data_IF_442891031518
#
_entry.id   IF_442891031518
#
_cell.length_a   1.000
_cell.length_b   1.000
_cell.length_c   1.000
_cell.angle_alpha   90.00
_cell.angle_beta   90.00
_cell.angle_gamma   90.00
#
_symmetry.space_group_name_H-M   'P 1'
#
loop_
_entity.id
_entity.type
_entity.pdbx_description
1 polymer ?
#
# COMPACT_ATOMS: atom_id res chain seq x y z
N UNK A 1 3.30 8.54 -23.75
CA UNK A 1 3.31 7.89 -24.95
C UNK A 1 2.51 6.42 -24.96
N UNK A 2 2.70 5.66 -24.19
CA UNK A 2 2.22 4.27 -24.54
C UNK A 2 0.93 4.07 -24.67
N UNK A 3 -0.06 4.73 -23.70
CA UNK A 3 -1.56 4.94 -23.47
C UNK A 3 -1.89 5.82 -24.57
N UNK A 4 -1.36 7.04 -24.81
CA UNK A 4 -1.58 7.34 -26.07
C UNK A 4 -1.92 6.74 -27.59
N UNK A 5 -1.24 5.39 -27.36
CA UNK A 5 -1.29 4.37 -28.44
C UNK A 5 -2.74 3.02 -28.82
N UNK A 6 -2.81 3.58 -27.64
CA UNK A 6 -4.48 2.12 -27.21
C UNK A 6 -6.13 2.90 -27.65
N UNK A 7 -6.56 3.03 -28.74
CA UNK A 7 -8.02 3.43 -28.66
C UNK A 7 -8.59 2.81 -27.65
N UNK A 8 -8.97 4.30 -26.93
CA UNK A 8 -10.15 4.36 -25.57
C UNK A 8 -11.16 3.82 -26.04
N UNK A 9 -11.31 2.73 -25.43
CA UNK A 9 -13.31 2.28 -26.07
C UNK A 9 -13.92 3.53 -24.97
N UNK A 10 -15.33 2.81 -25.74
CA UNK A 10 -16.54 3.98 -25.37
C UNK A 10 -18.23 2.72 -24.98
N UNK A 11 -18.81 3.16 -24.71
CA UNK A 11 -20.05 2.41 -24.49
C UNK A 11 -19.88 1.77 -23.27
N UNK A 12 -21.35 0.79 -22.69
CA UNK A 12 -21.59 -0.05 -22.00
C UNK A 12 -21.80 -1.11 -22.83
N UNK A 13 -21.03 -2.26 -22.36
CA UNK A 13 -21.59 -3.61 -22.54
C UNK A 13 -22.47 -3.90 -22.45
N UNK A 14 -23.62 -4.73 -23.28
CA UNK A 14 -24.98 -5.35 -22.72
C UNK A 14 -25.18 -5.99 -21.67
N UNK A 15 -23.91 -6.86 -21.47
CA UNK A 15 -23.41 -8.24 -20.47
C UNK A 15 -23.23 -7.30 -18.99
N UNK A 16 -23.21 -5.78 -19.27
CA UNK A 16 -22.51 -5.22 -18.38
C UNK A 16 -24.12 -4.81 -17.25
N UNK A 17 -24.15 -4.68 -15.85
CA UNK A 17 -25.16 -4.33 -14.93
C UNK A 17 -24.84 -2.89 -14.27
N UNK A 18 -25.54 -1.98 -14.48
CA UNK A 18 -25.17 -0.58 -14.50
C UNK A 18 -26.72 -0.21 -13.63
N UNK A 19 -26.56 0.25 -12.56
CA UNK A 19 -27.83 0.37 -11.66
C UNK A 19 -28.41 1.87 -12.37
N UNK A 20 -29.98 1.66 -12.36
CA UNK A 20 -30.60 3.00 -12.71
C UNK A 20 -30.00 4.63 -12.02
N UNK A 21 -29.88 3.94 -10.34
CA UNK A 21 -29.45 5.22 -9.76
C UNK A 21 -27.97 5.53 -9.87
N UNK A 22 -26.83 4.92 -10.49
CA UNK A 22 -25.78 5.04 -10.88
C UNK A 22 -25.73 6.44 -11.47
N UNK A 23 -24.61 7.34 -11.62
CA UNK A 23 -24.74 8.40 -12.96
C UNK A 23 -22.91 8.02 -13.65
N UNK A 24 -22.90 7.36 -14.55
CA UNK A 24 -22.06 6.98 -15.55
C UNK A 24 -22.09 8.90 -17.01
N UNK A 25 -20.81 9.24 -16.56
CA UNK A 25 -20.81 10.60 -17.89
C UNK A 25 -20.19 9.94 -19.07
N UNK A 26 -20.78 10.70 -20.02
CA UNK A 26 -20.14 10.67 -21.51
C UNK A 26 -18.63 10.11 -21.76
N UNK A 27 -18.61 9.35 -22.44
CA UNK A 27 -17.00 8.49 -23.50
C UNK A 27 -16.61 7.48 -21.79
N UNK A 28 -17.39 7.10 -21.21
CA UNK A 28 -17.00 5.77 -20.22
C UNK A 28 -17.52 5.03 -21.03
N UNK A 29 -16.29 3.97 -20.92
CA UNK A 29 -16.66 2.31 -21.08
C UNK A 29 -16.75 1.46 -19.82
N UNK A 30 -17.93 0.54 -20.15
CA UNK A 30 -18.23 0.17 -18.99
C UNK A 30 -18.21 -1.69 -19.65
N UNK A 31 -17.32 -2.78 -19.24
CA UNK A 31 -17.14 -3.68 -20.16
C UNK A 31 -17.94 -5.06 -19.42
N UNK A 32 -17.94 -5.73 -20.34
CA UNK A 32 -19.17 -6.94 -19.96
C UNK A 32 -18.70 -7.64 -18.12
N UNK A 33 -19.83 -7.79 -18.17
CA UNK A 33 -20.00 -8.45 -16.47
C UNK A 33 -19.20 -7.67 -15.44
N UNK A 34 -19.04 -6.07 -15.72
CA UNK A 34 -18.94 -5.00 -14.81
C UNK A 34 -19.97 -4.83 -14.16
N UNK A 35 -19.86 -4.44 -12.13
CA UNK A 35 -21.55 -3.89 -11.86
C UNK A 35 -21.45 -2.73 -11.04
N UNK A 36 -21.76 -1.62 -11.29
CA UNK A 36 -22.13 -0.10 -11.05
C UNK A 36 -23.00 0.24 -10.42
N UNK A 37 -22.78 -0.32 -8.87
CA UNK A 37 -24.28 -0.32 -7.78
C UNK A 37 -24.97 0.98 -7.69
N UNK A 38 -25.72 0.65 -7.38
CA UNK A 38 -26.94 2.13 -7.12
C UNK A 38 -25.78 3.34 -5.90
N UNK A 39 -26.32 4.79 -6.54
CA UNK A 39 -25.25 5.66 -6.32
C UNK A 39 -23.85 6.07 -6.74
N UNK A 40 -23.23 5.22 -7.27
CA UNK A 40 -22.15 5.19 -8.09
C UNK A 40 -21.77 6.26 -8.62
N UNK A 41 -21.08 7.01 -9.13
CA UNK A 41 -20.69 7.98 -10.13
C UNK A 41 -19.37 8.09 -10.36
N UNK A 42 -19.41 7.82 -11.79
CA UNK A 42 -18.72 7.67 -12.65
C UNK A 42 -17.41 8.53 -13.36
N UNK A 43 -16.90 9.28 -13.58
CA UNK A 43 -16.32 10.54 -14.25
C UNK A 43 -16.13 10.44 -16.04
N UNK A 44 -16.05 11.34 -17.08
CA UNK A 44 -15.90 11.36 -18.31
C UNK A 44 -14.54 10.47 -18.41
N UNK A 45 -14.69 10.04 -19.97
CA UNK A 45 -13.31 9.16 -20.23
C UNK A 45 -12.73 8.23 -19.77
N UNK A 46 -13.52 7.36 -18.19
CA UNK A 46 -12.75 6.53 -17.51
C UNK A 46 -13.18 5.13 -18.31
N UNK A 47 -12.56 4.09 -17.87
CA UNK A 47 -12.17 2.51 -18.62
C UNK A 47 -12.61 1.79 -17.48
N UNK A 48 -13.96 1.33 -17.20
CA UNK A 48 -14.19 -0.26 -16.43
C UNK A 48 -14.36 -1.05 -17.25
N UNK A 49 -13.05 -1.88 -17.23
CA UNK A 49 -12.94 -3.20 -17.91
C UNK A 49 -13.74 -4.64 -17.21
N UNK A 50 -13.88 -5.13 -17.83
CA UNK A 50 -14.89 -6.74 -17.04
C UNK A 50 -15.00 -7.40 -16.18
N UNK A 51 -16.10 -7.56 -15.31
CA UNK A 51 -16.05 -8.13 -13.73
C UNK A 51 -15.48 -6.74 -12.98
N UNK A 52 -15.05 -5.58 -12.99
CA UNK A 52 -14.84 -4.75 -11.86
C UNK A 52 -15.92 -4.38 -11.51
N UNK A 53 -16.15 -4.14 -9.94
CA UNK A 53 -17.14 -3.96 -9.06
C UNK A 53 -16.91 -2.86 -8.62
N UNK A 54 -17.99 -1.82 -8.65
CA UNK A 54 -17.73 -0.38 -8.45
C UNK A 54 -19.29 -0.48 -7.22
N UNK A 55 -18.80 -0.20 -5.93
CA UNK A 55 -19.43 -0.59 -4.89
C UNK A 55 -20.83 0.85 -5.03
N UNK A 56 -21.50 0.90 -3.81
CA UNK A 56 -22.21 1.89 -3.68
C UNK A 56 -22.20 2.71 -3.02
N UNK A 57 -22.44 4.19 -3.81
CA UNK A 57 -22.23 5.54 -3.18
C UNK A 57 -20.63 5.78 -4.15
N UNK A 58 -20.37 4.57 -4.22
CA UNK A 58 -18.54 5.10 -5.08
C UNK A 58 -18.20 6.38 -5.91
N UNK A 59 -17.47 6.74 -5.99
CA UNK A 59 -17.06 8.26 -6.61
C UNK A 59 -15.73 7.83 -7.21
N UNK A 60 -15.90 7.55 -8.64
CA UNK A 60 -14.65 7.80 -9.34
C UNK A 60 -14.66 8.89 -10.46
N UNK A 61 -13.54 9.29 -10.37
CA UNK A 61 -13.26 10.64 -10.90
C UNK A 61 -12.94 10.29 -12.11
N UNK A 62 -11.95 11.23 -13.03
CA UNK A 62 -12.25 11.16 -14.79
C UNK A 62 -10.64 10.46 -15.14
N UNK A 63 -11.08 10.31 -15.97
CA UNK A 63 -9.97 9.03 -16.80
C UNK A 63 -9.34 8.15 -16.13
N UNK A 64 -10.06 7.43 -15.54
CA UNK A 64 -9.72 6.48 -14.39
C UNK A 64 -9.68 5.18 -14.99
N UNK A 65 -8.98 4.56 -15.00
CA UNK A 65 -8.23 2.94 -15.63
C UNK A 65 -8.64 2.12 -14.45
N UNK A 66 -10.11 0.81 -14.73
CA UNK A 66 -9.93 0.31 -13.62
C UNK A 66 -10.35 -1.42 -14.24
N UNK A 67 -9.48 -1.57 -13.85
CA UNK A 67 -8.77 -3.01 -14.95
C UNK A 67 -9.58 -4.24 -14.37
N UNK A 68 -9.72 -5.25 -14.70
CA UNK A 68 -10.56 -6.31 -14.39
C UNK A 68 -10.44 -7.12 -12.95
N UNK A 69 -11.68 -7.71 -12.56
CA UNK A 69 -11.16 -8.02 -11.39
C UNK A 69 -11.41 -6.59 -10.32
N UNK A 70 -11.13 -5.66 -10.32
CA UNK A 70 -11.08 -4.71 -9.23
C UNK A 70 -12.37 -4.84 -8.77
N UNK A 71 -12.05 -4.70 -7.32
CA UNK A 71 -13.18 -4.37 -6.38
C UNK A 71 -13.06 -3.05 -5.45
N UNK A 72 -13.71 -1.95 -5.91
CA UNK A 72 -14.07 -1.02 -4.61
C UNK A 72 -15.21 -0.81 -4.21
N UNK A 73 -15.35 -1.13 -2.52
CA UNK A 73 -15.94 -0.85 -1.95
C UNK A 73 -16.92 0.16 -1.66
N UNK A 74 -17.86 -0.18 -1.16
CA UNK A 74 -18.85 1.44 -0.82
C UNK A 74 -18.08 2.38 -0.01
N UNK A 75 -18.55 3.71 -0.22
CA UNK A 75 -18.55 4.99 -0.57
C UNK A 75 -17.21 5.32 -0.54
N UNK A 76 -16.00 4.43 -1.11
CA UNK A 76 -14.88 4.64 -1.57
C UNK A 76 -15.13 5.89 -2.81
N UNK A 77 -13.71 6.90 -2.39
CA UNK A 77 -13.58 8.01 -3.43
C UNK A 77 -12.20 7.64 -4.42
N UNK A 78 -12.15 7.68 -5.49
CA UNK A 78 -11.28 7.85 -6.80
C UNK A 78 -10.84 8.99 -7.19
N UNK A 79 -9.91 9.85 -7.56
CA UNK A 79 -9.01 10.79 -8.02
C UNK A 79 -9.53 10.73 -9.42
N UNK A 80 -9.05 11.98 -9.88
CA UNK A 80 -8.56 11.51 -11.61
C UNK A 80 -7.30 11.21 -12.03
N UNK A 81 -7.22 10.42 -13.37
CA UNK A 81 -6.50 9.67 -13.77
C UNK A 81 -6.02 8.53 -12.61
N UNK A 82 -6.70 7.95 -11.67
CA UNK A 82 -6.41 6.58 -11.10
C UNK A 82 -6.54 5.20 -11.42
N UNK A 83 -5.11 4.65 -11.98
CA UNK A 83 -4.90 3.34 -12.61
C UNK A 83 -5.10 2.27 -11.10
N UNK A 84 -6.66 1.26 -10.97
CA UNK A 84 -6.66 0.32 -10.31
C UNK A 84 -6.25 -1.09 -11.10
N UNK A 85 -4.72 -2.20 -10.84
CA UNK A 85 -4.71 -3.18 -11.68
C UNK A 85 -5.35 -3.98 -11.72
N UNK A 86 -5.57 -5.56 -11.92
CA UNK A 86 -6.49 -6.51 -11.86
C UNK A 86 -5.97 -6.80 -10.29
N UNK A 87 -7.44 -7.61 -9.59
CA UNK A 87 -7.64 -8.04 -8.66
C UNK A 87 -7.17 -7.15 -7.24
N UNK A 88 -6.82 -5.87 -7.52
CA UNK A 88 -6.75 -4.92 -6.94
C UNK A 88 -8.32 -4.79 -5.49
N UNK A 89 -8.24 -4.37 -4.47
CA UNK A 89 -9.41 -4.65 -3.66
C UNK A 89 -8.99 -3.00 -2.64
N UNK A 90 -10.07 -2.45 -3.29
CA UNK A 90 -10.31 -0.81 -2.21
C UNK A 90 -11.27 -0.58 -1.43
N UNK A 91 -11.39 -0.46 -0.02
CA UNK A 91 -11.97 -0.63 0.79
C UNK A 91 -12.92 -1.77 1.78
N UNK A 92 -11.84 -2.88 1.72
CA UNK A 92 -12.09 -4.04 2.60
C UNK A 92 -11.89 -3.94 4.22
N UNK A 93 -12.67 -4.48 5.15
CA UNK A 93 -12.29 -4.18 6.06
C UNK A 93 -11.21 -4.52 6.41
N UNK A 94 -10.96 -3.39 7.52
CA UNK A 94 -9.58 -2.96 8.20
C UNK A 94 -9.38 -5.11 9.21
N UNK A 95 -8.35 -4.81 9.57
CA UNK A 95 -8.12 -5.99 10.72
C UNK A 95 -8.37 -5.14 12.09
N UNK A 96 -9.48 -5.35 12.64
CA UNK A 96 -9.85 -4.92 13.61
C UNK A 96 -10.77 -5.89 14.74
N UNK A 97 -10.43 -6.06 15.87
CA UNK A 97 -10.65 -7.24 16.82
C UNK A 97 -10.22 -6.53 17.90
N UNK A 98 -11.49 -6.75 19.05
CA UNK A 98 -11.24 -6.55 20.41
C UNK A 98 -11.09 -8.23 21.18
N UNK A 99 -10.61 -8.33 22.11
CA UNK A 99 -10.18 -9.49 22.31
C UNK A 99 -11.24 -9.80 23.83
N UNK A 100 -11.94 -10.93 23.76
CA UNK A 100 -13.08 -11.01 24.88
C UNK A 100 -12.65 -12.48 25.19
N UNK A 101 -13.52 -12.78 26.60
CA UNK A 101 -13.24 -14.00 27.37
C UNK A 101 -13.46 -15.09 26.53
N UNK A 102 -14.27 -15.76 25.29
CA UNK A 102 -14.48 -16.47 24.35
C UNK A 102 -13.81 -16.66 22.47
N UNK A 103 -13.00 -15.23 22.99
CA UNK A 103 -12.49 -15.05 21.71
C UNK A 103 -12.41 -13.75 20.98
N UNK A 104 -12.37 -13.32 20.21
CA UNK A 104 -12.13 -11.90 19.29
C UNK A 104 -13.66 -11.72 18.82
N UNK A 105 -14.16 -10.65 18.98
CA UNK A 105 -15.14 -9.78 18.57
C UNK A 105 -14.81 -8.40 17.50
N UNK A 106 -15.14 -8.46 16.47
CA UNK A 106 -15.02 -7.78 15.25
C UNK A 106 -15.32 -6.33 15.61
N UNK A 107 -14.38 -5.57 15.39
CA UNK A 107 -15.05 -4.07 15.47
C UNK A 107 -15.26 -3.35 14.03
N UNK A 108 -16.27 -2.81 13.50
CA UNK A 108 -16.73 -2.41 12.75
C UNK A 108 -16.10 -1.57 12.05
N UNK A 109 -16.02 -1.80 10.74
CA UNK A 109 -15.07 -0.43 9.70
C UNK A 109 -16.29 0.22 9.22
N UNK A 110 -16.28 1.10 9.54
CA UNK A 110 -17.42 1.72 9.16
C UNK A 110 -17.08 3.43 8.75
N UNK A 111 -15.57 3.91 8.13
CA UNK A 111 -15.02 4.64 7.20
C UNK A 111 -14.99 4.24 6.09
N UNK A 112 -13.93 4.98 4.99
CA UNK A 112 -13.93 4.31 3.74
C UNK A 112 -12.22 4.77 3.22
N UNK A 113 -12.05 4.32 1.57
CA UNK A 113 -10.64 4.63 1.47
C UNK A 113 -10.70 6.14 0.37
N UNK A 114 -9.97 7.07 0.33
CA UNK A 114 -10.07 8.15 -0.33
C UNK A 114 -8.70 7.92 -1.40
N UNK A 115 -8.73 7.73 -2.53
CA UNK A 115 -7.39 7.82 -3.20
C UNK A 115 -7.26 9.24 -4.17
N UNK A 116 -6.39 10.19 -4.25
CA UNK A 116 -6.19 11.56 -4.97
C UNK A 116 -6.12 10.81 -6.08
N UNK A 117 -5.77 12.47 -7.06
CA UNK A 117 -5.64 11.90 -8.49
C UNK A 117 -4.22 11.55 -9.02
N UNK A 118 -4.15 10.75 -10.25
CA UNK A 118 -3.00 10.22 -10.60
C UNK A 118 -2.14 8.81 -9.88
N UNK A 119 -3.20 8.42 -9.15
CA UNK A 119 -2.75 7.25 -8.29
C UNK A 119 -2.44 5.84 -9.15
N UNK A 120 -1.44 5.39 -9.23
CA UNK A 120 -1.42 3.80 -9.69
C UNK A 120 -1.02 2.88 -8.12
N UNK A 121 -2.47 2.00 -8.64
CA UNK A 121 -2.63 0.43 -7.80
C UNK A 121 -1.91 -0.52 -8.35
N UNK A 122 -1.04 -1.44 -8.21
CA UNK A 122 -0.46 -2.52 -8.72
C UNK A 122 -1.38 -3.76 -8.74
N UNK A 123 -1.37 -4.68 -9.44
CA UNK A 123 -2.67 -6.08 -9.27
C UNK A 123 -2.15 -6.78 -7.49
N UNK A 124 -3.60 -7.18 -7.09
CA UNK A 124 -3.77 -7.48 -5.88
C UNK A 124 -3.49 -6.93 -4.62
N UNK A 125 -2.72 -5.52 -4.83
CA UNK A 125 -2.88 -4.84 -4.21
C UNK A 125 -4.27 -4.76 -2.76
N UNK A 126 -4.07 -4.21 -1.66
CA UNK A 126 -5.30 -4.26 -0.95
C UNK A 126 -5.35 -3.16 -0.16
N UNK A 127 -5.54 -2.41 -0.12
CA UNK A 127 -6.12 -1.22 0.63
C UNK A 127 -7.70 -0.69 1.80
N UNK A 128 -7.18 -1.37 3.19
CA UNK A 128 -8.17 -1.34 3.88
C UNK A 128 -9.03 -0.09 3.75
N UNK A 129 -9.96 -0.08 4.54
CA UNK A 129 -10.91 1.03 5.21
C UNK A 129 -10.76 1.71 6.11
N UNK A 130 -10.67 3.16 6.73
CA UNK A 130 -10.84 3.33 7.85
C UNK A 130 -11.78 2.64 8.82
N UNK A 131 -11.24 2.83 9.73
CA UNK A 131 -12.38 2.53 10.98
C UNK A 131 -12.77 3.72 11.37
N UNK A 132 -13.06 4.59 11.11
CA UNK A 132 -14.14 5.97 11.04
C UNK A 132 -12.72 6.76 9.96
N UNK A 133 -13.60 7.95 9.49
CA UNK A 133 -13.17 8.57 8.27
C UNK A 133 -12.65 7.84 7.07
N UNK A 134 -11.44 8.25 7.14
CA UNK A 134 -10.76 7.37 5.74
C UNK A 134 -9.53 7.34 5.63
N UNK A 135 -8.58 6.31 5.43
CA UNK A 135 -7.32 5.86 4.92
C UNK A 135 -7.26 6.53 3.44
N UNK A 136 -6.13 6.97 3.38
CA UNK A 136 -5.65 8.01 2.27
C UNK A 136 -4.73 7.79 1.68
N UNK A 137 -4.47 7.59 0.08
CA UNK A 137 -3.61 7.88 -0.72
C UNK A 137 -3.47 8.75 -1.47
N UNK A 138 -2.37 9.49 -1.19
CA UNK A 138 -2.12 11.21 -1.50
C UNK A 138 -2.09 10.88 -3.18
N UNK A 139 -2.24 11.92 -3.70
CA UNK A 139 -1.48 12.53 -5.14
C UNK A 139 -0.45 11.79 -5.54
N UNK A 140 -0.10 11.28 -6.55
CA UNK A 140 1.15 10.74 -7.22
C UNK A 140 1.76 9.76 -6.57
N UNK A 141 0.98 9.10 -5.92
CA UNK A 141 1.45 7.16 -5.06
C UNK A 141 1.53 6.20 -6.66
N UNK A 142 2.32 5.57 -6.41
CA UNK A 142 2.83 4.66 -7.01
C UNK A 142 3.16 3.16 -6.37
N UNK A 143 1.80 2.52 -5.91
CA UNK A 143 1.64 1.18 -5.30
C UNK A 143 1.89 -0.01 -6.41
N UNK A 144 3.18 -0.57 -5.99
CA UNK A 144 3.48 -1.90 -7.03
C UNK A 144 2.25 -3.16 -6.53
N UNK A 145 2.90 -4.57 -7.11
CA UNK A 145 1.86 -5.31 -6.70
C UNK A 145 1.92 -6.02 -5.71
N UNK A 146 0.91 -6.43 -4.92
CA UNK A 146 0.64 -7.21 -3.44
C UNK A 146 1.23 -6.40 -2.62
N UNK A 147 1.34 -5.09 -2.53
CA UNK A 147 0.94 -4.25 -1.43
C UNK A 147 -0.47 -4.19 -0.47
N UNK A 148 0.08 -4.08 0.93
CA UNK A 148 -1.15 -4.39 2.01
C UNK A 148 -1.12 -2.67 2.70
N UNK A 149 -1.67 -2.15 2.21
CA UNK A 149 -2.65 -0.61 3.51
C UNK A 149 -3.13 -1.23 4.18
N UNK A 150 -3.14 -1.01 5.61
CA UNK A 150 -3.75 -1.40 6.22
C UNK A 150 -4.87 0.32 7.00
N UNK A 151 -6.04 -0.36 7.47
CA UNK A 151 -7.18 0.92 8.14
C UNK A 151 -6.33 2.09 8.61
N UNK A 152 -6.59 3.15 8.20
CA UNK A 152 -6.37 4.57 8.88
C UNK A 152 -5.08 4.97 8.97
N UNK A 153 -4.37 4.43 7.30
CA UNK A 153 -2.98 4.98 7.41
C UNK A 153 -3.57 6.18 6.48
N UNK A 154 -2.52 7.02 6.12
CA UNK A 154 -1.94 8.50 5.22
C UNK A 154 -0.71 8.18 4.92
N UNK A 155 -1.17 7.80 3.13
CA UNK A 155 0.48 8.14 2.46
C UNK A 155 0.32 9.19 1.46
N UNK A 156 1.71 9.67 2.15
CA UNK A 156 1.80 11.30 1.85
C UNK A 156 2.51 10.72 0.03
N UNK A 157 2.01 12.38 -0.77
CA UNK A 157 1.80 12.53 -2.01
C UNK A 157 3.19 11.59 -2.98
N UNK A 158 3.35 11.31 -3.80
CA UNK A 158 4.53 11.49 -4.35
C UNK A 158 5.61 9.94 -4.08
N UNK A 159 5.02 9.17 -2.84
CA UNK A 159 5.39 7.98 -1.92
C UNK A 159 5.13 6.68 -3.19
N UNK A 160 6.30 5.78 -3.33
CA UNK A 160 6.29 4.86 -4.64
C UNK A 160 6.76 3.72 -3.39
N UNK A 161 6.40 2.49 -3.36
CA UNK A 161 6.18 1.36 -2.68
C UNK A 161 6.48 0.35 -3.61
N UNK A 162 7.36 -0.56 -3.80
CA UNK A 162 7.79 -1.83 -4.38
C UNK A 162 7.13 -3.07 -4.13
N UNK A 163 6.67 -4.17 -4.62
CA UNK A 163 5.80 -5.04 -4.26
C UNK A 163 6.20 -6.28 -3.31
N UNK A 164 4.97 -6.28 -2.22
CA UNK A 164 4.96 -6.90 -1.18
C UNK A 164 4.76 -5.74 0.22
N UNK A 165 5.57 -5.01 -0.03
CA UNK A 165 5.15 -3.56 1.01
C UNK A 165 4.47 -3.84 1.96
N UNK A 166 4.23 -4.40 3.08
CA UNK A 166 2.93 -3.91 4.15
C UNK A 166 3.07 -3.02 5.16
N UNK A 167 2.19 -1.98 5.29
CA UNK A 167 2.00 -0.76 5.81
C UNK A 167 0.54 -1.23 7.28
N UNK A 168 1.22 -1.16 8.14
CA UNK A 168 -0.04 -1.55 9.37
C UNK A 168 -0.42 -0.29 9.46
N UNK A 169 -1.91 -0.64 10.11
CA UNK A 169 -2.86 0.51 10.68
C UNK A 169 -2.48 1.59 11.57
N UNK A 170 -2.86 2.46 11.49
CA UNK A 170 -2.76 4.01 12.05
C UNK A 170 -1.23 4.06 11.85
N UNK A 171 -0.59 4.34 10.76
CA UNK A 171 0.73 4.61 10.45
C UNK A 171 0.13 5.67 9.39
N UNK A 172 1.44 7.34 9.63
CA UNK A 172 1.15 8.17 8.44
C UNK A 172 3.04 8.01 7.92
N UNK A 173 2.62 7.81 6.34
CA UNK A 173 3.93 8.25 5.90
C UNK A 173 3.84 9.56 4.52
N UNK A 174 4.96 10.11 5.01
CA UNK A 174 5.47 11.34 4.57
C UNK A 174 5.83 11.68 2.78
N UNK A 175 5.48 12.08 2.21
CA UNK A 175 5.63 12.58 0.70
C UNK A 175 6.89 12.25 0.42
N UNK A 176 7.08 11.73 -1.06
CA UNK A 176 8.47 11.29 -1.69
C UNK A 176 9.06 10.10 -1.05
N UNK A 177 8.73 9.17 -0.47
CA UNK A 177 9.15 8.05 0.23
C UNK A 177 9.22 7.25 -1.01
N UNK A 178 10.47 5.93 -0.65
CA UNK A 178 10.68 4.88 -1.52
C UNK A 178 10.81 3.80 -0.53
N UNK A 179 9.99 2.66 -0.75
CA UNK A 179 10.55 2.00 -0.43
C UNK A 179 10.68 0.28 -0.60
N UNK A 180 11.69 -0.16 -0.62
CA UNK A 180 12.27 -1.66 -1.50
C UNK A 180 11.05 -2.52 -1.11
N UNK A 181 11.20 -3.73 -1.97
CA UNK A 181 10.14 -4.72 -1.82
C UNK A 181 10.00 -5.35 -0.79
N UNK A 182 9.17 -5.93 -0.24
CA UNK A 182 8.90 -6.44 1.19
C UNK A 182 9.52 -5.88 2.50
N UNK A 183 9.38 -4.35 2.12
CA UNK A 183 9.17 -4.16 3.56
C UNK A 183 8.04 -3.76 4.09
N UNK A 184 8.28 -4.03 6.03
CA UNK A 184 7.12 -4.03 6.99
C UNK A 184 7.41 -2.89 7.80
N UNK A 185 6.20 -2.09 7.68
CA UNK A 185 6.24 -0.72 9.16
C UNK A 185 5.18 -0.91 9.81
N UNK A 186 5.71 -0.93 10.97
CA UNK A 186 4.55 -0.99 12.49
C UNK A 186 3.61 0.04 12.20
N UNK A 187 2.24 -0.48 13.14
CA UNK A 187 1.38 0.41 13.23
C UNK A 187 1.61 1.65 14.14
N UNK A 188 0.86 2.47 14.18
CA UNK A 188 0.40 3.82 15.03
C UNK A 188 2.14 4.70 15.19
N UNK A 189 2.88 4.50 14.07
CA UNK A 189 4.02 5.78 13.96
C UNK A 189 4.26 6.18 12.54
N UNK A 190 4.78 6.98 12.62
CA UNK A 190 5.11 8.16 11.42
C UNK A 190 6.98 8.02 10.82
N UNK A 191 6.25 7.83 9.76
CA UNK A 191 7.89 8.04 8.71
C UNK A 191 7.68 9.72 8.15
N UNK A 192 9.00 10.29 8.38
CA UNK A 192 8.86 11.38 7.49
C UNK A 192 8.76 11.34 6.30
N UNK A 193 9.16 12.65 5.70
CA UNK A 193 9.13 13.02 4.04
C UNK A 193 10.60 12.27 3.63
N UNK A 194 10.50 11.76 2.45
CA UNK A 194 12.11 11.68 1.35
C UNK A 194 12.56 10.31 2.21
N UNK A 195 12.34 9.40 3.31
CA UNK A 195 12.89 8.38 3.80
C UNK A 195 13.07 7.24 2.37
N UNK A 196 13.81 6.84 2.67
CA UNK A 196 14.66 5.99 1.70
C UNK A 196 14.43 4.40 2.43
N UNK A 197 13.99 3.82 2.28
CA UNK A 197 14.03 1.92 2.58
C UNK A 197 14.22 1.01 2.18
N UNK A 198 15.81 0.60 2.10
CA UNK A 198 16.04 -1.17 1.57
C UNK A 198 15.17 -2.58 1.11
N UNK A 199 15.28 -2.64 0.59
CA UNK A 199 14.16 -4.18 0.19
C UNK A 199 14.18 -5.00 1.78
N UNK A 200 13.15 -5.65 2.09
CA UNK A 200 13.17 -6.22 3.59
C UNK A 200 13.76 -5.82 5.12
N UNK A 201 13.10 -4.40 5.02
CA UNK A 201 13.76 -4.05 6.11
C UNK A 201 12.10 -3.65 6.80
N UNK A 202 12.72 -4.11 7.70
CA UNK A 202 11.54 -4.16 8.83
C UNK A 202 11.32 -2.67 10.33
N UNK A 203 10.45 -2.38 10.16
CA UNK A 203 10.58 -0.69 10.51
C UNK A 203 9.35 -0.82 12.08
N UNK A 204 10.06 -1.04 13.14
CA UNK A 204 9.15 -1.29 14.42
C UNK A 204 8.68 -0.15 15.00
N UNK A 205 9.48 1.56 14.35
CA UNK A 205 8.97 2.80 15.14
C UNK A 205 9.34 4.53 14.10
N UNK A 206 9.28 4.99 14.26
CA UNK A 206 8.97 6.34 13.94
C UNK A 206 10.58 6.74 13.24
N UNK A 207 10.41 7.27 12.03
CA UNK A 207 11.50 7.96 11.62
C UNK A 207 11.81 9.25 10.69
N UNK A 208 12.70 9.97 11.11
CA UNK A 208 12.80 11.19 10.77
C UNK A 208 13.38 11.76 9.07
N UNK A 209 12.95 12.41 8.45
CA UNK A 209 13.04 13.17 7.26
C UNK A 209 14.25 12.55 6.61
N UNK A 210 14.31 12.33 5.38
CA UNK A 210 15.40 12.13 4.93
C UNK A 210 16.50 10.93 5.29
N UNK A 211 15.90 9.98 6.10
CA UNK A 211 16.80 8.68 6.38
C UNK A 211 17.23 7.68 4.88
N UNK A 212 17.76 7.16 5.26
CA UNK A 212 18.49 6.12 4.22
C UNK A 212 18.62 4.35 5.03
N UNK A 213 17.74 4.07 4.81
CA UNK A 213 17.67 2.94 6.34
C UNK A 213 17.86 1.49 5.12
N UNK A 214 18.16 0.17 5.76
CA UNK A 214 17.92 -0.93 5.56
C UNK A 214 18.30 -2.12 6.51
N UNK A 215 17.66 -3.47 6.48
CA UNK A 215 17.69 -4.26 7.55
C UNK A 215 16.72 -4.47 8.68
N UNK A 216 16.85 -5.56 9.45
CA UNK A 216 15.49 -5.19 10.50
C UNK A 216 16.58 -6.21 11.78
N UNK A 217 16.44 -4.84 12.55
CA UNK A 217 15.37 -3.40 12.69
C UNK A 217 16.45 -2.49 12.08
N UNK A 218 16.11 -1.48 11.13
CA UNK A 218 16.62 -0.83 10.08
C UNK A 218 17.47 0.16 10.63
N UNK A 219 18.60 0.27 10.07
CA UNK A 219 20.23 1.14 10.41
C UNK A 219 20.48 1.43 9.19
N UNK A 220 21.60 2.88 9.07
CA UNK A 220 21.94 3.57 8.10
C UNK A 220 22.95 2.68 6.79
N UNK A 221 22.49 2.80 6.11
CA UNK A 221 22.59 1.83 4.77
C UNK A 221 24.19 1.30 4.85
N UNK A 222 25.46 2.52 5.32
CA UNK A 222 26.54 2.06 5.30
C UNK A 222 26.90 1.28 6.39
N UNK A 223 25.97 1.30 7.31
CA UNK A 223 26.64 0.55 8.80
C UNK A 223 26.06 -0.32 8.25
N UNK A 224 25.17 -0.56 7.87
CA UNK A 224 24.31 -2.01 7.38
C UNK A 224 25.56 -2.55 6.68
N UNK A 225 25.61 -2.24 5.64
CA UNK A 225 27.02 -3.52 4.50
C UNK A 225 28.23 -3.52 5.24
N UNK A 226 29.10 -2.79 6.20
CA UNK A 226 30.11 -2.84 7.07
C UNK A 226 29.43 -4.03 8.19
N UNK A 227 28.04 -4.09 8.48
CA UNK A 227 28.09 -4.84 9.43
C UNK A 227 27.65 -6.44 8.65
N UNK A 228 27.34 -6.38 7.38
CA UNK A 228 26.78 -7.46 7.53
C UNK A 228 28.69 -7.68 6.37
N UNK A 229 29.75 -7.91 6.18
CA UNK A 229 31.06 -7.64 5.79
C UNK A 229 31.25 -8.65 6.64
N UNK A 230 31.01 -8.40 7.84
CA UNK A 230 31.62 -8.56 9.15
C UNK A 230 30.72 -10.00 9.79
N UNK A 231 29.51 -9.81 9.57
CA UNK A 231 29.24 -10.86 10.03
C UNK A 231 29.01 -12.45 9.38
N UNK A 232 29.51 -13.02 8.72
CA UNK A 232 30.34 -14.07 8.18
C UNK A 232 31.26 -14.66 8.90
N UNK A 233 32.17 -13.85 9.66
CA UNK A 233 33.26 -14.01 10.52
C UNK A 233 33.35 -13.64 11.75
N UNK A 234 31.50 -13.63 12.81
CA UNK A 234 31.72 -13.35 13.71
C UNK A 234 31.84 -15.04 14.45
N UNK A 235 31.73 -16.27 13.95
CA UNK A 235 32.18 -17.38 14.60
C UNK A 235 33.78 -17.38 14.95
N UNK A 236 34.68 -17.04 14.20
CA UNK A 236 35.57 -17.01 14.36
C UNK A 236 36.29 -16.05 15.26
N UNK A 237 35.78 -14.72 14.97
CA UNK A 237 35.85 -13.53 15.68
C UNK A 237 35.38 -14.05 17.34
N UNK A 238 34.56 -14.76 17.48
CA UNK A 238 34.07 -15.13 18.94
C UNK A 238 35.15 -16.09 19.36
N UNK A 239 35.79 -17.16 18.97
CA UNK A 239 36.78 -17.66 19.05
C UNK A 239 37.84 -16.98 19.18
N UNK A 240 38.59 -16.29 18.70
CA UNK A 240 39.83 -15.15 18.49
C UNK A 240 39.97 -14.19 19.77
N UNK A 241 38.28 -14.06 20.12
CA UNK A 241 38.44 -13.17 21.30
C UNK A 241 38.44 -14.30 22.70
N UNK A 242 37.99 -15.41 22.75
CA UNK A 242 37.69 -16.01 23.48
C UNK A 242 39.23 -16.57 24.15
N UNK A 243 40.41 -16.98 22.72
CA UNK A 243 41.41 -17.61 23.42
C UNK A 243 42.61 -16.18 23.98
N UNK A 244 42.33 -14.91 23.26
CA UNK A 244 43.19 -13.66 23.51
C UNK A 244 42.55 -13.66 25.35
N UNK A 245 41.33 -13.87 25.54
CA UNK A 245 40.64 -13.78 27.10
C UNK A 245 41.94 -14.36 27.70
N UNK A 246 42.03 -16.27 27.09
CA UNK A 246 42.59 -17.09 27.99
C UNK A 246 44.40 -16.64 28.51
N UNK A 247 44.90 -16.05 27.12
CA UNK A 247 45.95 -15.67 26.92
C UNK A 247 46.23 -14.34 28.36
N UNK A 248 45.01 -13.93 28.36
CA UNK A 248 45.56 -12.39 29.33
C UNK A 248 44.85 -12.65 30.36
N UNK A 249 44.37 -13.85 30.70
CA UNK A 249 44.40 -14.74 32.17
C UNK A 249 45.50 -15.36 32.35
N UNK A 250 46.52 -15.75 31.99
CA UNK A 250 47.86 -16.49 31.52
C UNK A 250 48.86 -15.62 32.16
N UNK A 251 48.59 -14.75 31.46
CA UNK A 251 49.76 -13.00 31.61
C UNK A 251 49.48 -12.81 32.91
N UNK A 252 48.46 -12.92 33.53
CA UNK A 252 48.20 -11.98 35.21
C UNK A 252 48.63 -12.97 35.80
N UNK A 253 48.33 -14.47 35.44
CA UNK A 253 49.18 -15.16 36.44
C UNK A 253 50.92 -15.26 37.04
N UNK A 254 51.27 -14.57 36.10
CA UNK A 254 52.88 -14.83 36.21
C UNK A 254 53.25 -12.97 36.49
#
# INVERSE_FOLDING_TARGET
MYDSMKPKKTGIDPLAFVSPKAKVAEGVYVGAFAYISDGAEVGEGSQIYPHAYIGEGVKVGKNALIYPNVTVYHGCKLGDNVTLHAGSVVGSDGFGFAPGPEGYDKIPQIGIVTIEDNVEIGANTCIDRSTMGSTYVRKGVKLDNLVQIAHNTDIGANTVMSSQVGIAGSTKVGQWCMFGGQVGIAGHITIGDKVFLGAQSGVPGSLKSGQQLIGTPPMEQRAYFKSQAIFRRLPDMYKELNDLKKQIEELKKK
#
